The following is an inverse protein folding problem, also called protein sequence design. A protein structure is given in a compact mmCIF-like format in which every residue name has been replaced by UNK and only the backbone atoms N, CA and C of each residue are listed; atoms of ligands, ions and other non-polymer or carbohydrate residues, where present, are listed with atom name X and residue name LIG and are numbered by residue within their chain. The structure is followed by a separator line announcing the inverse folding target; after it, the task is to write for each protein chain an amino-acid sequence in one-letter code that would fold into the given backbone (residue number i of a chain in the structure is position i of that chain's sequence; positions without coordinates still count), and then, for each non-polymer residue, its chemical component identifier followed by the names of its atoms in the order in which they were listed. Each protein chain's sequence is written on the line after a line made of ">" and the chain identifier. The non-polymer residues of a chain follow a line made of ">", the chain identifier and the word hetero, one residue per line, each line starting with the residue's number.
data_IF_638311377380
#
_entry.id   IF_638311377380
#
_cell.length_a   1.000
_cell.length_b   1.000
_cell.length_c   1.000
_cell.angle_alpha   90.00
_cell.angle_beta   90.00
_cell.angle_gamma   90.00
#
_symmetry.space_group_name_H-M   'P 1'
#
loop_
_entity.id
_entity.type
_entity.pdbx_description
1 polymer ?
#
# COMPACT_ATOMS: atom_id res chain seq x y z
N UNK A 1 -2.21 -12.09 25.14
CA UNK A 1 -3.35 -11.50 24.08
C UNK A 1 -4.41 -10.02 24.92
N UNK A 2 -4.42 -10.37 26.21
CA UNK A 2 -5.21 -9.16 26.95
C UNK A 2 -4.78 -7.78 26.90
N UNK A 3 -3.26 -7.64 26.49
CA UNK A 3 -2.18 -6.26 26.16
C UNK A 3 -2.61 -5.64 24.71
N UNK A 4 -3.31 -6.90 23.82
CA UNK A 4 -3.62 -6.46 22.57
C UNK A 4 -5.02 -6.17 22.34
N UNK A 5 -5.56 -6.62 23.09
CA UNK A 5 -7.29 -6.36 23.55
C UNK A 5 -6.94 -4.46 23.98
N UNK A 6 -6.29 -4.00 24.72
CA UNK A 6 -6.28 -2.97 25.83
C UNK A 6 -5.82 -1.94 24.42
N UNK A 7 -5.64 -2.51 22.70
CA UNK A 7 -5.24 -1.09 22.09
C UNK A 7 -6.04 -1.26 21.03
N UNK A 8 -7.29 -1.90 20.95
CA UNK A 8 -8.45 -2.37 20.18
C UNK A 8 -9.07 -0.94 20.04
N UNK A 9 -9.54 -0.42 19.24
CA UNK A 9 -10.12 0.73 19.09
C UNK A 9 -12.03 0.78 19.61
N UNK A 10 -12.05 1.72 20.82
CA UNK A 10 -13.29 1.62 21.12
C UNK A 10 -12.72 1.38 22.84
N UNK A 11 -12.03 0.35 22.94
CA UNK A 11 -11.39 0.04 24.21
C UNK A 11 -9.61 1.01 25.03
N UNK A 12 -8.95 1.61 23.48
CA UNK A 12 -8.64 2.43 23.79
C UNK A 12 -9.03 3.76 23.92
N UNK A 13 -8.33 4.90 24.53
CA UNK A 13 -8.74 6.15 24.81
C UNK A 13 -8.49 6.93 23.25
N UNK A 14 -8.30 6.38 22.27
CA UNK A 14 -7.33 6.89 21.53
C UNK A 14 -7.96 7.05 20.20
N UNK A 15 -7.68 8.64 19.99
CA UNK A 15 -8.55 9.55 18.57
C UNK A 15 -7.19 9.07 17.16
N UNK A 16 -7.89 8.23 16.38
CA UNK A 16 -7.26 8.15 15.40
C UNK A 16 -6.72 9.90 13.86
N UNK A 17 -7.90 10.17 14.41
CA UNK A 17 -7.68 11.43 13.50
C UNK A 17 -7.06 12.91 13.90
N UNK A 18 -6.28 12.48 15.72
CA UNK A 18 -5.00 13.43 16.31
C UNK A 18 -4.34 13.20 15.55
N UNK A 19 -2.90 14.01 16.17
CA UNK A 19 -1.54 13.79 16.06
C UNK A 19 -1.44 13.01 17.06
N UNK A 20 -0.42 11.93 17.08
CA UNK A 20 0.64 11.34 16.32
C UNK A 20 -0.39 10.11 15.36
N UNK A 21 -1.43 10.02 15.33
CA UNK A 21 -2.10 8.32 14.76
C UNK A 21 -2.82 8.93 13.38
N UNK A 22 -3.07 10.50 13.07
CA UNK A 22 -3.48 11.23 11.53
C UNK A 22 -2.50 10.68 10.60
N UNK A 23 -1.11 10.86 11.05
CA UNK A 23 -0.03 10.41 9.96
C UNK A 23 0.54 8.92 9.90
N UNK A 24 0.13 8.10 10.70
CA UNK A 24 0.16 6.51 11.11
C UNK A 24 -0.33 5.75 9.74
N UNK A 25 0.66 5.60 8.93
CA UNK A 25 0.57 4.37 7.95
C UNK A 25 -0.83 3.02 9.04
N UNK A 26 -2.09 2.66 8.03
CA UNK A 26 -2.48 1.79 8.02
C UNK A 26 -1.89 0.21 7.45
N UNK A 27 -1.73 -0.58 7.89
CA UNK A 27 -1.48 -2.46 7.22
C UNK A 27 -2.77 -2.76 6.99
N UNK A 28 -2.68 -2.99 5.91
CA UNK A 28 -3.83 -4.15 5.32
C UNK A 28 -3.46 -5.28 4.50
N UNK A 29 -4.03 -6.05 4.13
CA UNK A 29 -3.96 -7.75 3.57
C UNK A 29 -3.86 -7.64 1.88
N UNK A 30 -4.41 -6.77 1.49
CA UNK A 30 -5.38 -7.13 -0.01
C UNK A 30 -5.07 -5.53 -0.83
N UNK A 31 -4.26 -5.81 -1.78
CA UNK A 31 -3.96 -4.29 -2.70
C UNK A 31 -4.81 -3.24 -2.87
N UNK A 32 -6.33 -4.24 -3.11
CA UNK A 32 -7.33 -3.66 -3.23
C UNK A 32 -8.37 -2.82 -2.35
N UNK A 33 -8.34 -3.21 -0.79
CA UNK A 33 -8.56 -2.54 0.15
C UNK A 33 -7.35 -0.91 0.35
N UNK A 34 -5.84 -1.66 -0.12
CA UNK A 34 -4.64 -0.14 0.06
C UNK A 34 -5.52 0.85 -0.55
N UNK A 35 -5.74 0.55 -1.87
CA UNK A 35 -6.36 1.45 -3.26
C UNK A 35 -7.61 2.56 -2.52
N UNK A 36 -8.35 1.40 -2.02
CA UNK A 36 -9.68 1.97 -1.93
C UNK A 36 -9.65 2.79 -0.16
N UNK A 37 -8.86 2.51 1.05
CA UNK A 37 -8.45 3.48 1.85
C UNK A 37 -7.78 4.37 1.39
N UNK A 38 -7.03 4.38 0.85
CA UNK A 38 -5.81 5.93 0.01
C UNK A 38 -6.86 6.71 -0.50
N UNK A 39 -7.84 6.33 -1.48
CA UNK A 39 -8.58 7.05 -2.16
C UNK A 39 -9.49 7.74 -1.38
N UNK A 40 -10.61 7.23 -0.50
CA UNK A 40 -11.34 7.64 0.51
C UNK A 40 -10.57 8.71 1.72
N UNK A 41 -9.20 8.15 1.94
CA UNK A 41 -8.46 9.13 2.94
C UNK A 41 -7.65 10.18 2.27
N UNK A 42 -7.53 10.17 0.65
CA UNK A 42 -6.84 11.71 -0.23
C UNK A 42 -8.29 12.49 -0.31
N UNK A 43 -9.30 11.89 -0.65
CA UNK A 43 -10.55 12.94 -0.98
C UNK A 43 -11.39 13.16 0.53
N UNK A 44 -11.17 12.67 1.80
CA UNK A 44 -10.91 13.02 3.15
C UNK A 44 -10.68 14.47 3.40
N UNK A 45 -8.94 13.91 2.88
CA UNK A 45 -8.31 15.37 3.26
C UNK A 45 -8.11 16.12 2.11
N UNK A 46 -8.53 15.99 1.23
CA UNK A 46 -8.88 17.50 0.11
C UNK A 46 -9.84 17.97 0.56
N UNK A 47 -11.08 17.62 0.64
CA UNK A 47 -12.16 18.20 2.02
C UNK A 47 -12.10 18.97 3.02
N UNK A 48 -11.23 18.59 4.06
CA UNK A 48 -10.54 19.15 5.37
C UNK A 48 -9.75 20.24 4.77
N UNK A 49 -8.62 19.96 3.60
CA UNK A 49 -8.06 21.38 3.36
C UNK A 49 -8.74 22.03 2.59
N UNK A 50 -9.76 22.21 2.13
CA UNK A 50 -10.96 22.96 1.48
C UNK A 50 -10.20 23.42 -0.08
N UNK A 51 -9.51 22.36 -0.50
CA UNK A 51 -8.76 22.28 -1.97
C UNK A 51 -9.33 21.34 -2.87
N UNK A 52 -9.18 21.11 -4.23
CA UNK A 52 -9.69 20.52 -5.32
C UNK A 52 -8.96 19.47 -5.57
N UNK A 53 -8.74 18.08 -5.66
CA UNK A 53 -8.32 17.43 -5.46
C UNK A 53 -7.44 17.03 -7.00
N UNK A 54 -6.18 17.03 -7.22
CA UNK A 54 -5.71 16.54 -8.42
C UNK A 54 -5.46 15.28 -8.38
N UNK A 55 -6.54 15.11 -9.79
CA UNK A 55 -6.50 13.81 -10.36
C UNK A 55 -5.37 13.72 -11.80
N UNK A 56 -4.34 12.55 -11.72
CA UNK A 56 -3.53 12.03 -13.22
C UNK A 56 -4.05 10.97 -13.45
N UNK A 57 -4.65 11.05 -14.84
CA UNK A 57 -4.41 9.81 -15.83
C UNK A 57 -3.78 9.60 -16.39
N UNK A 58 -3.47 7.92 -16.28
CA UNK A 58 -2.33 7.65 -16.80
C UNK A 58 -2.17 7.41 -18.54
N UNK A 59 -0.93 8.04 -18.79
CA UNK A 59 -1.05 8.14 -20.23
C UNK A 59 -0.84 6.69 -21.04
N UNK A 60 -1.48 5.78 -21.83
CA UNK A 60 -1.34 4.43 -21.96
C UNK A 60 -1.03 4.73 -23.75
N UNK A 61 -0.35 3.60 -24.62
CA UNK A 61 0.55 3.51 -25.81
C UNK A 61 0.48 2.76 -26.16
N UNK A 62 -0.24 2.28 -27.81
CA UNK A 62 -0.43 1.22 -28.68
C UNK A 62 1.15 1.37 -29.67
N UNK A 63 1.93 0.31 -29.77
CA UNK A 63 3.02 0.77 -30.65
C UNK A 63 3.41 1.84 -30.65
N UNK A 64 3.80 2.35 -29.50
CA UNK A 64 4.11 3.84 -29.82
C UNK A 64 3.71 5.05 -29.92
N UNK A 65 2.15 4.84 -30.55
CA UNK A 65 0.97 6.31 -30.52
C UNK A 65 0.16 5.78 -28.80
N UNK A 66 -0.01 6.77 -28.49
CA UNK A 66 -1.11 7.40 -27.37
C UNK A 66 -2.23 6.43 -27.94
N UNK A 67 -2.98 6.19 -26.83
CA UNK A 67 -4.55 5.27 -27.28
C UNK A 67 -5.65 6.81 -26.56
N UNK A 68 -6.20 6.82 -27.86
CA UNK A 68 -7.11 7.94 -27.88
C UNK A 68 -8.44 7.18 -28.10
N UNK A 69 -8.86 6.19 -28.02
CA UNK A 69 -9.66 5.86 -28.46
C UNK A 69 -10.44 5.34 -26.95
N UNK A 70 -11.49 6.17 -26.77
CA UNK A 70 -12.57 6.40 -25.31
C UNK A 70 -12.90 5.30 -24.42
N UNK A 71 -13.00 4.26 -25.42
CA UNK A 71 -14.09 2.46 -24.78
C UNK A 71 -12.32 1.68 -24.04
N UNK A 72 -11.06 1.89 -24.98
CA UNK A 72 -9.80 1.52 -24.67
C UNK A 72 -9.62 2.23 -23.42
N UNK A 73 -9.53 3.52 -23.60
CA UNK A 73 -9.02 4.25 -22.53
C UNK A 73 -9.88 4.57 -21.22
N UNK A 74 -10.93 4.17 -21.05
CA UNK A 74 -11.66 3.65 -20.10
C UNK A 74 -11.56 2.26 -19.28
N UNK A 75 -11.77 1.43 -20.08
CA UNK A 75 -10.82 0.15 -19.42
C UNK A 75 -9.45 -0.13 -18.84
N UNK A 76 -8.69 0.51 -20.02
CA UNK A 76 -7.07 0.56 -19.54
C UNK A 76 -7.33 1.69 -17.71
N UNK A 77 -8.17 2.48 -17.70
CA UNK A 77 -8.22 2.95 -16.42
C UNK A 77 -8.80 2.20 -15.13
N UNK A 78 -9.21 1.56 -15.56
CA UNK A 78 -10.11 0.37 -14.70
C UNK A 78 -9.38 -0.67 -14.77
N UNK A 79 -8.43 -1.16 -15.47
CA UNK A 79 -7.59 -2.58 -15.16
C UNK A 79 -6.95 -2.38 -13.80
N UNK A 80 -6.57 -3.52 -13.09
CA UNK A 80 -6.07 -4.13 -12.05
C UNK A 80 -4.84 -3.14 -12.21
N UNK A 81 -4.17 -2.64 -11.05
CA UNK A 81 -2.16 -2.21 -11.36
C UNK A 81 -1.34 -3.93 -11.06
N UNK A 82 -1.79 -5.23 -10.81
CA UNK A 82 -0.99 -6.24 -11.48
C UNK A 82 -1.01 -6.49 -12.90
N UNK A 83 -1.87 -6.00 -13.95
CA UNK A 83 -1.90 -6.54 -14.99
C UNK A 83 -1.50 -5.23 -15.48
N UNK A 84 -0.23 -4.19 -14.81
CA UNK A 84 -0.05 -2.85 -15.70
C UNK A 84 0.89 -2.30 -14.87
N UNK A 85 1.83 -3.19 -14.33
CA UNK A 85 3.44 -2.89 -14.28
C UNK A 85 3.07 -2.58 -12.98
N UNK A 86 2.22 -2.02 -11.75
CA UNK A 86 2.00 -1.87 -10.54
C UNK A 86 1.74 -0.08 -11.00
N UNK A 87 1.31 0.58 -12.06
CA UNK A 87 0.91 1.28 -12.56
C UNK A 87 -0.63 1.73 -12.45
N UNK A 88 -1.18 2.72 -11.37
CA UNK A 88 -2.70 2.62 -11.88
C UNK A 88 -3.30 3.60 -12.43
N UNK A 89 -4.49 3.20 -13.35
CA UNK A 89 -5.09 3.89 -14.76
C UNK A 89 -5.15 5.24 -14.53
N UNK A 90 -5.90 5.28 -13.37
CA UNK A 90 -5.74 6.57 -12.29
C UNK A 90 -4.88 6.60 -11.29
N UNK A 91 -4.23 7.57 -11.44
CA UNK A 91 -3.75 8.33 -10.22
C UNK A 91 -4.50 8.95 -8.79
N UNK A 92 -4.74 8.24 -7.78
CA UNK A 92 -5.00 8.56 -6.31
C UNK A 92 -5.09 10.10 -6.45
N UNK A 93 -6.45 10.74 -5.89
CA UNK A 93 -6.30 11.98 -5.88
C UNK A 93 -5.08 12.42 -5.09
N UNK A 94 -4.10 13.57 -5.85
CA UNK A 94 -3.10 14.07 -5.04
C UNK A 94 -3.39 15.44 -4.39
N UNK A 95 -3.45 15.95 -3.23
CA UNK A 95 -3.57 16.51 -2.25
C UNK A 95 -1.99 17.44 -1.65
N UNK A 96 -2.22 18.13 -2.06
CA UNK A 96 -0.41 19.02 -1.05
C UNK A 96 -0.66 19.24 0.14
N UNK A 97 0.37 18.71 0.52
CA UNK A 97 0.81 18.38 1.90
C UNK A 97 0.51 16.14 2.44
N UNK A 98 0.10 15.65 1.47
CA UNK A 98 -0.24 14.29 1.88
C UNK A 98 1.20 13.95 1.84
N UNK A 99 1.42 12.62 2.47
CA UNK A 99 2.35 11.65 2.72
C UNK A 99 2.16 11.07 1.07
N UNK A 100 3.19 10.64 0.49
CA UNK A 100 3.00 9.79 -0.57
C UNK A 100 4.23 8.84 -0.49
N UNK A 101 4.38 7.71 -1.36
CA UNK A 101 5.25 6.34 -1.40
C UNK A 101 5.86 6.72 -3.00
N UNK A 102 7.22 6.41 -2.83
CA UNK A 102 7.34 6.64 -4.45
C UNK A 102 7.16 4.91 -4.76
N UNK A 103 6.75 4.61 -6.16
CA UNK A 103 6.83 3.27 -6.79
C UNK A 103 8.01 2.46 -7.52
N UNK A 104 8.67 3.28 -8.32
CA UNK A 104 9.86 3.11 -8.94
C UNK A 104 11.11 3.78 -8.41
N UNK A 105 12.10 2.77 -8.70
CA UNK A 105 13.93 3.71 -9.02
C UNK A 105 13.55 4.88 -9.71
N UNK A 106 13.45 6.21 -9.41
CA UNK A 106 14.29 7.79 -10.58
C UNK A 106 15.51 7.46 -10.44
N UNK A 107 16.32 7.78 -9.23
CA UNK A 107 17.46 8.07 -9.25
C UNK A 107 18.34 7.74 -7.59
N UNK A 108 18.66 6.37 -7.84
CA UNK A 108 19.28 5.36 -7.10
C UNK A 108 20.27 6.32 -6.43
N UNK A 109 21.37 7.24 -7.27
CA UNK A 109 22.44 7.74 -6.30
C UNK A 109 21.48 9.01 -5.32
N UNK A 110 20.45 9.79 -5.71
CA UNK A 110 20.03 10.18 -4.93
C UNK A 110 18.95 9.48 -3.91
N UNK A 111 18.86 8.54 -3.40
CA UNK A 111 17.89 8.22 -2.82
C UNK A 111 16.57 7.68 -3.02
N UNK A 112 16.42 7.98 -4.32
CA UNK A 112 15.11 8.26 -5.39
C UNK A 112 14.92 6.58 -5.58
N UNK A 113 14.44 6.04 -3.96
CA UNK A 113 13.98 4.23 -4.66
C UNK A 113 12.78 3.92 -4.31
N UNK A 114 12.39 2.40 -4.75
CA UNK A 114 10.86 2.59 -4.58
C UNK A 114 10.84 2.11 -2.78
N UNK A 115 9.56 2.65 -2.21
CA UNK A 115 9.06 2.25 -1.31
C UNK A 115 9.77 3.74 -0.54
N UNK A 116 10.49 4.89 -1.19
CA UNK A 116 10.65 5.98 -0.17
C UNK A 116 9.21 6.93 -0.08
N UNK A 117 9.58 7.20 1.20
CA UNK A 117 8.21 8.19 2.04
C UNK A 117 8.59 9.80 1.67
N UNK A 118 7.68 9.89 1.53
CA UNK A 118 7.91 11.58 0.58
C UNK A 118 6.57 12.84 1.02
N UNK A 119 6.72 14.16 1.13
CA UNK A 119 5.20 14.73 1.36
C UNK A 119 5.05 15.20 0.01
N UNK A 120 4.03 15.20 -0.72
CA UNK A 120 3.58 15.50 -2.15
C UNK A 120 3.05 17.47 -2.12
N UNK A 121 3.84 17.86 -2.25
CA UNK A 121 3.96 19.24 -2.84
C UNK A 121 2.93 19.76 -3.37
N UNK A 122 3.37 20.29 -4.76
CA UNK A 122 2.96 20.26 -5.72
C UNK A 122 2.78 19.25 -6.60
N UNK A 123 1.96 19.33 -7.95
CA UNK A 123 2.14 18.96 -9.22
C UNK A 123 2.40 20.13 -10.20
N UNK A 124 3.70 19.83 -10.67
CA UNK A 124 3.42 21.20 -11.89
C UNK A 124 3.56 20.67 -13.33
N UNK A 125 2.85 20.86 -14.20
CA UNK A 125 2.52 20.49 -15.37
C UNK A 125 3.11 21.35 -16.38
N UNK A 126 3.43 20.38 -17.87
CA UNK A 126 4.25 21.27 -18.84
C UNK A 126 2.88 21.61 -19.48
N UNK A 127 3.37 23.11 -20.29
CA UNK A 127 1.91 23.53 -20.54
C UNK A 127 1.41 22.93 -21.55
N UNK A 128 1.58 22.13 -22.38
CA UNK A 128 1.16 21.45 -23.44
C UNK A 128 0.17 20.23 -23.29
N UNK A 129 -0.27 19.95 -21.76
CA UNK A 129 -0.53 18.59 -21.37
C UNK A 129 -2.09 18.38 -20.82
N UNK A 130 -2.92 19.60 -21.24
CA UNK A 130 -4.57 19.52 -21.15
C UNK A 130 -5.36 18.80 -21.99
N UNK A 131 -5.59 17.71 -21.87
CA UNK A 131 -7.12 17.95 -22.80
C UNK A 131 -8.34 17.83 -21.69
N UNK A 132 -9.66 17.78 -21.93
CA UNK A 132 -10.96 18.30 -21.20
C UNK A 132 -12.08 17.22 -21.62
N UNK A 133 -11.80 16.12 -22.39
CA UNK A 133 -12.85 15.72 -23.44
C UNK A 133 -13.44 14.43 -22.26
N UNK A 134 -14.85 14.53 -22.42
CA UNK A 134 -15.72 13.12 -22.26
C UNK A 134 -16.25 12.50 -23.25
N UNK A 135 -15.68 11.55 -23.72
CA UNK A 135 -16.42 10.60 -25.00
C UNK A 135 -16.73 9.23 -24.60
N UNK A 136 -17.45 8.41 -25.25
CA UNK A 136 -17.95 7.20 -25.48
C UNK A 136 -17.70 6.58 -26.67
N UNK A 137 -17.52 5.24 -26.41
CA UNK A 137 -17.64 3.94 -27.15
C UNK A 137 -16.59 3.62 -28.35
N UNK A 138 -16.70 2.57 -29.07
CA UNK A 138 -17.13 1.22 -29.06
C UNK A 138 -16.00 0.36 -29.81
N UNK A 139 -15.72 -1.05 -29.30
CA UNK A 139 -14.51 -1.56 -29.71
C UNK A 139 -14.14 -2.66 -30.58
N UNK A 140 -13.30 -3.21 -31.31
CA UNK A 140 -13.19 -4.18 -31.93
C UNK A 140 -12.06 -4.91 -30.84
N UNK A 141 -12.70 -6.50 -30.69
CA UNK A 141 -11.20 -7.44 -30.08
C UNK A 141 -9.98 -7.94 -30.97
N UNK A 142 -9.33 -7.28 -30.09
CA UNK A 142 -7.92 -8.56 -30.46
C UNK A 142 -6.72 -7.80 -28.98
N UNK A 143 -5.90 -8.74 -28.71
CA UNK A 143 -4.55 -8.16 -27.74
C UNK A 143 -4.03 -7.51 -28.55
N UNK A 144 -3.72 -6.50 -27.85
CA UNK A 144 -2.00 -5.49 -27.98
C UNK A 144 -1.45 -4.86 -26.86
N UNK A 145 -0.25 -4.86 -27.16
CA UNK A 145 0.87 -4.66 -26.22
C UNK A 145 0.90 -2.96 -26.36
N UNK A 146 0.44 -2.67 -24.71
CA UNK A 146 0.33 -1.31 -24.44
C UNK A 146 1.55 -0.60 -23.52
N UNK A 147 2.12 0.44 -23.39
CA UNK A 147 2.79 1.17 -22.51
C UNK A 147 2.21 1.86 -22.03
N UNK A 148 2.46 1.86 -20.44
CA UNK A 148 1.73 3.03 -19.25
C UNK A 148 3.05 4.08 -19.42
N UNK A 149 2.32 5.19 -19.34
CA UNK A 149 3.28 6.51 -18.31
C UNK A 149 2.63 6.60 -16.97
N UNK A 150 2.69 7.14 -15.98
CA UNK A 150 2.07 7.35 -15.05
C UNK A 150 3.77 7.86 -13.97
N UNK A 151 2.66 8.98 -12.84
CA UNK A 151 3.50 9.33 -11.75
C UNK A 151 3.84 8.08 -11.24
N UNK A 152 4.96 7.59 -10.44
CA UNK A 152 5.09 6.58 -9.47
C UNK A 152 4.82 7.07 -8.15
N UNK A 153 3.88 7.43 -7.86
CA UNK A 153 3.04 8.14 -6.57
C UNK A 153 1.93 7.41 -6.51
N UNK A 154 2.06 7.07 -4.86
CA UNK A 154 0.50 6.70 -4.22
C UNK A 154 0.75 7.01 -3.01
N UNK A 155 -0.28 7.78 -2.39
CA UNK A 155 -0.60 8.04 -1.11
C UNK A 155 -0.55 6.83 0.00
N UNK A 156 0.22 7.55 0.94
CA UNK A 156 1.26 6.66 2.45
C UNK A 156 -0.16 6.32 2.72
N UNK A 157 -1.20 6.99 2.97
CA UNK A 157 -2.01 6.78 4.19
C UNK A 157 -2.21 4.64 5.03
N UNK A 158 -2.60 4.36 3.83
CA UNK A 158 -1.96 2.80 3.95
C UNK A 158 -1.12 1.83 3.28
N UNK A 159 -0.89 1.04 3.64
CA UNK A 159 0.66 -0.12 3.10
C UNK A 159 -0.08 -1.54 3.08
N UNK A 160 0.63 -1.75 2.00
CA UNK A 160 -0.10 -3.82 2.15
C UNK A 160 1.34 -4.27 2.95
N UNK A 161 0.59 -4.85 4.02
CA UNK A 161 1.82 -5.96 4.64
C UNK A 161 2.85 -6.63 4.36
N UNK A 162 2.87 -6.88 3.06
CA UNK A 162 4.10 -7.96 2.37
C UNK A 162 4.35 -6.56 1.72
N UNK A 163 3.96 -4.90 1.76
CA UNK A 163 5.32 -4.27 0.95
C UNK A 163 5.97 -3.37 2.00
N UNK A 164 5.00 -3.42 3.74
CA UNK A 164 5.75 -3.19 4.82
C UNK A 164 6.82 -4.31 5.46
N UNK A 165 7.23 -5.49 4.90
CA UNK A 165 7.87 -6.44 5.33
C UNK A 165 9.51 -5.83 4.66
N UNK A 166 10.37 -6.31 6.31
CA UNK A 166 11.71 -5.51 5.88
C UNK A 166 12.08 -3.68 6.36
N UNK A 167 10.78 -3.40 6.62
CA UNK A 167 10.55 -1.92 7.00
C UNK A 167 10.07 -1.89 8.25
N UNK A 168 11.06 -0.84 9.54
CA UNK A 168 10.31 -0.54 10.56
C UNK A 168 9.34 1.12 10.74
N UNK A 169 8.73 0.73 11.38
CA UNK A 169 7.40 1.81 11.22
C UNK A 169 7.41 2.19 12.56
N UNK A 170 7.24 3.69 12.60
CA UNK A 170 7.63 4.02 14.05
C UNK A 170 5.87 4.33 14.67
N UNK A 171 4.76 4.17 13.87
CA UNK A 171 3.44 3.69 14.83
C UNK A 171 2.16 2.94 13.60
N UNK A 172 1.68 2.39 13.52
CA UNK A 172 1.22 1.04 12.75
C UNK A 172 -0.26 1.05 13.35
N UNK A 173 -1.94 1.33 12.43
CA UNK A 173 -3.12 0.98 12.69
C UNK A 173 -2.96 -0.46 11.83
N UNK A 174 -3.41 -1.42 12.42
CA UNK A 174 -3.86 -2.56 11.66
C UNK A 174 -5.23 -2.70 12.19
N UNK A 175 -6.02 -4.01 10.94
CA UNK A 175 -7.08 -4.79 11.07
C UNK A 175 -6.16 -6.29 11.21
N UNK A 176 -6.79 -7.19 12.71
CA UNK A 176 -6.49 -8.29 12.49
C UNK A 176 -7.65 -9.55 12.14
N UNK A 177 -8.47 -8.78 11.83
CA UNK A 177 -9.31 -9.86 10.77
C UNK A 177 -8.98 -10.05 9.77
N UNK A 178 -8.23 -11.19 9.56
CA UNK A 178 -7.76 -11.65 8.32
C UNK A 178 -9.01 -12.59 7.19
N UNK A 179 -9.09 -12.35 6.06
CA UNK A 179 -9.40 -13.22 5.20
C UNK A 179 -9.89 -14.43 5.51
N UNK A 180 -10.79 -15.06 5.05
CA UNK A 180 -11.37 -16.27 5.32
C UNK A 180 -10.19 -17.37 4.63
N UNK A 181 -9.58 -17.20 4.00
CA UNK A 181 -8.44 -18.02 3.27
C UNK A 181 -7.51 -17.76 3.23
N UNK A 182 -7.16 -17.68 4.55
CA UNK A 182 -5.19 -16.85 4.89
C UNK A 182 -4.61 -17.48 6.54
N UNK A 183 -4.66 -18.30 5.97
CA UNK A 183 -3.69 -19.58 7.08
C UNK A 183 -2.26 -19.43 7.38
N UNK A 184 -1.33 -18.20 6.20
CA UNK A 184 -0.18 -18.16 6.52
C UNK A 184 0.02 -16.71 8.42
N UNK A 185 1.16 -17.79 9.37
CA UNK A 185 1.55 -16.96 10.30
C UNK A 185 2.01 -15.64 10.21
N UNK A 186 2.73 -15.65 8.77
CA UNK A 186 3.64 -14.39 8.31
C UNK A 186 2.49 -13.39 8.35
N UNK A 187 1.52 -13.48 7.65
CA UNK A 187 -0.12 -12.68 7.27
C UNK A 187 -0.11 -11.79 8.91
N UNK A 188 -0.06 -12.15 10.37
CA UNK A 188 -0.32 -11.59 11.55
C UNK A 188 0.97 -11.29 12.42
N UNK A 189 2.46 -12.02 11.76
CA UNK A 189 3.90 -11.82 12.55
C UNK A 189 4.36 -10.62 11.76
N UNK A 190 4.14 -10.29 10.32
CA UNK A 190 5.17 -9.20 9.97
C UNK A 190 4.45 -8.06 10.27
N UNK A 191 2.96 -7.96 10.00
CA UNK A 191 2.49 -6.21 10.49
C UNK A 191 2.89 -5.72 12.22
N UNK A 192 2.86 -6.92 13.01
CA UNK A 192 2.93 -7.00 14.71
C UNK A 192 4.42 -6.61 15.08
N UNK A 193 5.20 -7.39 13.70
CA UNK A 193 6.72 -6.89 14.26
C UNK A 193 7.23 -5.65 13.36
N UNK A 194 6.25 -5.30 12.89
CA UNK A 194 6.85 -3.38 12.23
C UNK A 194 6.99 -2.29 12.98
N UNK A 195 6.56 -2.58 14.47
CA UNK A 195 6.48 -1.70 15.30
C UNK A 195 7.29 -1.96 16.17
N UNK A 196 8.50 -0.44 17.04
CA UNK A 196 9.21 -1.49 18.43
C UNK A 196 8.72 -1.24 19.29
N UNK A 197 7.34 -1.14 20.11
CA UNK A 197 6.43 -0.68 21.09
C UNK A 197 5.25 -1.24 21.12
N UNK A 198 4.52 -1.44 21.71
CA UNK A 198 3.24 -1.97 22.21
C UNK A 198 2.32 -0.82 22.12
N UNK A 199 2.71 0.35 22.64
CA UNK A 199 1.91 1.58 22.40
C UNK A 199 2.15 2.10 20.99
N UNK A 200 3.26 1.69 20.34
CA UNK A 200 3.37 2.42 19.06
C UNK A 200 2.44 1.36 17.91
N UNK A 201 1.20 0.23 18.58
CA UNK A 201 0.48 -0.33 17.67
C UNK A 201 -0.88 0.06 17.97
N UNK A 202 -1.94 0.36 17.43
CA UNK A 202 -3.90 0.47 17.49
C UNK A 202 -4.07 -0.94 16.48
N UNK A 203 -4.82 -1.44 17.05
CA UNK A 203 -6.30 -2.54 16.81
C UNK A 203 -7.58 -2.38 15.99
N UNK A 204 -7.84 -2.00 14.67
CA UNK A 204 -9.43 -1.12 14.90
C UNK A 204 -10.15 -2.34 15.11
N UNK A 205 -10.21 -3.33 15.19
CA UNK A 205 -11.42 -3.90 15.37
C UNK A 205 -11.00 -5.45 16.78
N UNK A 206 -11.86 -5.47 17.24
CA UNK A 206 -11.71 -6.79 18.29
C UNK A 206 -11.65 -8.52 17.18
N UNK A 207 -10.82 -9.19 17.71
CA UNK A 207 -10.14 -10.53 16.69
C UNK A 207 -10.29 -11.56 17.88
N UNK A 208 -10.13 -12.75 17.40
CA UNK A 208 -10.57 -13.88 17.90
C UNK A 208 -8.71 -14.10 18.17
N UNK A 209 -8.36 -14.72 19.29
CA UNK A 209 -7.12 -15.15 19.60
C UNK A 209 -7.04 -16.45 18.66
N UNK A 210 -7.44 -17.24 18.02
CA UNK A 210 -6.71 -18.15 17.12
C UNK A 210 -5.96 -17.49 15.74
N UNK A 211 -6.69 -16.13 15.61
CA UNK A 211 -5.58 -15.57 14.64
C UNK A 211 -4.23 -15.10 15.24
N UNK A 212 -3.63 -15.25 16.81
CA UNK A 212 -2.44 -15.44 16.92
C UNK A 212 -1.56 -16.79 17.44
N UNK A 213 -2.56 -18.12 17.11
CA UNK A 213 -2.15 -19.13 17.04
C UNK A 213 -2.30 -20.15 15.61
N UNK A 214 -1.77 -19.46 14.67
CA UNK A 214 -1.88 -19.80 13.37
C UNK A 214 -0.24 -20.92 13.72
N UNK A 215 -0.74 -22.16 13.43
CA UNK A 215 0.36 -22.68 13.29
C UNK A 215 1.70 -22.92 11.84
N UNK A 216 2.84 -23.17 11.83
CA UNK A 216 3.95 -22.73 10.80
C UNK A 216 3.76 -24.61 9.95
N UNK A 217 4.41 -24.17 9.06
CA UNK A 217 3.71 -25.08 8.07
C UNK A 217 4.94 -26.56 8.28
N UNK A 218 4.63 -27.77 7.52
CA UNK A 218 4.98 -28.50 8.73
C UNK A 218 6.79 -28.36 7.94
N UNK A 219 6.57 -27.76 6.76
CA UNK A 219 8.12 -27.29 6.23
C UNK A 219 9.08 -25.98 6.22
N UNK A 220 8.19 -25.16 7.15
CA UNK A 220 8.69 -23.93 8.28
C UNK A 220 9.19 -24.91 9.53
N UNK A 221 8.75 -25.61 10.24
CA UNK A 221 9.22 -26.65 11.37
C UNK A 221 9.88 -27.73 10.92
N UNK A 222 10.32 -27.85 9.89
CA UNK A 222 11.30 -28.85 9.65
C UNK A 222 12.52 -28.02 9.21
N UNK A 223 12.69 -26.69 8.71
CA UNK A 223 13.30 -25.86 8.45
C UNK A 223 14.10 -25.43 9.89
N UNK A 224 13.40 -24.82 10.52
CA UNK A 224 13.67 -25.07 12.14
C UNK A 224 14.12 -25.78 13.09
N UNK A 225 14.28 -26.87 12.72
CA UNK A 225 14.24 -27.56 13.40
C UNK A 225 15.77 -28.33 12.80
N UNK A 226 15.79 -28.29 11.39
CA UNK A 226 17.29 -28.96 10.68
C UNK A 226 18.11 -27.48 11.36
N UNK A 227 18.44 -26.32 11.26
CA UNK A 227 18.82 -24.97 11.81
C UNK A 227 19.39 -25.72 13.07
N UNK A 228 18.59 -25.52 14.36
CA UNK A 228 18.45 -25.97 15.75
C UNK A 228 19.76 -27.18 15.25
N UNK A 229 19.23 -28.19 14.98
CA UNK A 229 20.19 -29.28 15.01
C UNK A 229 21.52 -29.05 14.09
N UNK A 230 21.52 -28.41 13.70
CA UNK A 230 23.63 -27.54 12.98
C UNK A 230 23.94 -26.87 14.12
N UNK A 231 23.53 -26.05 15.07
CA UNK A 231 23.92 -25.12 16.25
C UNK A 231 25.06 -26.15 17.25
N UNK A 232 25.66 -27.25 17.35
CA UNK A 232 26.29 -27.50 18.32
C UNK A 232 27.70 -26.75 18.47
N UNK A 233 28.01 -26.56 16.85
CA UNK A 233 29.53 -26.66 16.11
C UNK A 233 30.32 -25.37 16.12
N UNK A 234 30.09 -24.19 16.69
CA UNK A 234 30.71 -22.72 16.84
C UNK A 234 30.34 -22.33 18.33
N UNK A 235 31.00 -23.08 19.03
CA UNK A 235 31.42 -22.26 20.41
C UNK A 235 32.46 -23.12 21.58
N UNK A 236 33.40 -22.80 20.67
CA UNK A 236 34.55 -23.60 21.19
C UNK A 236 35.92 -23.67 20.25
N UNK A 237 36.22 -21.76 20.20
CA UNK A 237 38.06 -21.89 20.13
C UNK A 237 38.24 -20.32 19.92
N UNK A 238 38.72 -19.59 21.20
CA UNK A 238 39.62 -18.46 21.45
C UNK A 238 40.52 -18.82 23.14
#
# INVERSE_FOLDING_TARGET
>A
YELLLTRVVGQSSVSLHEPPWNQSPMLVFRNEIRRQLNHRSAIHNAVQAGCNPMVCAAQDFCKGKPVEEPALLKKLLELSDSKTEHLPGLLLPLVPGMSVILTQNIAIELGLINGMNGIFRQLVYDTDSVSTDSISIAFPMNATYTKRRALPLVPAYSITTHKSQGQTLNKVVIDLKLPKDTDDIATVYVPLSRVKRLNDLIILRHFDYKVLVIKPSKSQVAEIQREHTKSPLLVTQF
#
